data_IF_968897879766
#
_entry.id   IF_968897879766
#
_cell.length_a   1.000
_cell.length_b   1.000
_cell.length_c   1.000
_cell.angle_alpha   90.00
_cell.angle_beta   90.00
_cell.angle_gamma   90.00
#
_symmetry.space_group_name_H-M   'P 1'
#
loop_
_entity.id
_entity.type
_entity.pdbx_description
1 polymer ?
#
# COMPACT_ATOMS: atom_id res chain seq x y z
N UNK A 1 28.54 -7.32 17.72
CA UNK A 1 26.99 -7.37 17.68
C UNK A 1 26.50 -6.02 18.49
N UNK A 2 27.54 -4.87 17.44
CA UNK A 2 26.60 -3.33 17.96
C UNK A 2 26.36 -2.31 16.19
N UNK A 3 25.53 -3.71 15.15
CA UNK A 3 25.19 -2.66 14.11
C UNK A 3 24.00 -2.78 13.77
N UNK A 4 22.81 -3.65 14.74
CA UNK A 4 21.51 -3.86 14.91
C UNK A 4 20.99 -2.68 15.26
N UNK A 5 21.31 -2.46 16.22
CA UNK A 5 20.27 -1.17 16.91
C UNK A 5 20.05 0.33 16.32
N UNK A 6 21.02 0.71 16.12
CA UNK A 6 21.01 2.24 15.20
C UNK A 6 20.11 1.92 13.61
N UNK A 7 20.43 0.79 12.94
CA UNK A 7 19.11 0.37 11.80
C UNK A 7 18.10 0.00 11.73
N UNK A 8 17.89 -0.45 13.43
CA UNK A 8 16.26 -0.72 13.63
C UNK A 8 15.43 0.87 13.79
N UNK A 9 16.56 1.41 14.47
CA UNK A 9 16.27 2.46 15.03
C UNK A 9 15.97 3.64 13.84
N UNK A 10 16.56 3.19 13.06
CA UNK A 10 16.42 4.44 12.27
C UNK A 10 15.10 3.60 10.79
N UNK A 11 14.85 2.34 11.10
CA UNK A 11 13.58 2.15 10.72
C UNK A 11 11.87 1.98 11.61
N UNK A 12 12.06 2.03 12.68
CA UNK A 12 11.22 2.17 13.96
C UNK A 12 11.16 3.37 13.18
N UNK A 13 12.18 5.04 13.46
CA UNK A 13 11.67 6.12 12.91
C UNK A 13 10.77 6.44 11.45
N UNK A 14 11.36 5.75 10.52
CA UNK A 14 10.76 5.90 9.54
C UNK A 14 8.85 5.02 9.36
N UNK A 15 9.12 4.14 10.23
CA UNK A 15 7.54 3.50 10.03
C UNK A 15 7.22 4.19 10.61
N UNK A 16 7.38 5.16 12.13
CA UNK A 16 6.68 6.31 13.01
C UNK A 16 6.56 7.21 11.99
N UNK A 17 7.06 7.76 11.17
CA UNK A 17 7.23 8.71 10.42
C UNK A 17 5.87 8.87 9.73
N UNK A 18 5.51 7.21 8.84
CA UNK A 18 5.09 7.19 7.75
C UNK A 18 3.36 6.62 8.02
N UNK A 19 3.51 6.51 9.70
CA UNK A 19 1.92 6.11 10.56
C UNK A 19 1.25 7.44 10.71
N UNK A 20 2.15 8.67 11.00
CA UNK A 20 1.34 9.85 11.65
C UNK A 20 1.57 10.44 10.39
N UNK A 21 1.98 10.52 9.10
CA UNK A 21 1.46 10.92 7.78
C UNK A 21 0.36 10.79 7.47
N UNK A 22 0.27 9.07 8.23
CA UNK A 22 -1.28 8.09 7.61
C UNK A 22 -2.25 9.09 8.27
N UNK A 23 -2.33 8.79 9.83
CA UNK A 23 -3.21 9.35 10.58
C UNK A 23 -3.33 10.68 10.92
N UNK A 24 -2.60 11.71 10.41
CA UNK A 24 -2.95 13.17 9.86
C UNK A 24 -3.89 13.17 8.70
N UNK A 25 -3.14 12.64 7.50
CA UNK A 25 -4.19 12.75 6.71
C UNK A 25 -5.53 12.06 7.05
N UNK A 26 -5.58 10.86 7.92
CA UNK A 26 -7.17 9.89 7.82
C UNK A 26 -8.00 10.80 8.91
N UNK A 27 -7.52 11.80 9.82
CA UNK A 27 -7.80 12.78 10.92
C UNK A 27 -8.90 13.91 9.94
N UNK A 28 -8.39 13.81 8.94
CA UNK A 28 -9.63 14.97 8.33
C UNK A 28 -10.53 14.20 7.02
N UNK A 29 -10.79 12.79 7.08
CA UNK A 29 -11.57 12.29 6.62
C UNK A 29 -12.97 12.32 7.24
N UNK A 30 -13.82 12.14 5.80
CA UNK A 30 -15.47 12.45 6.68
C UNK A 30 -15.97 10.96 6.44
N UNK A 31 -17.13 10.30 7.56
CA UNK A 31 -17.43 8.92 7.55
C UNK A 31 -17.88 8.35 6.05
N UNK A 32 -18.08 9.35 5.58
CA UNK A 32 -18.28 8.94 3.85
C UNK A 32 -17.00 8.25 3.16
N UNK A 33 -16.01 8.97 3.49
CA UNK A 33 -14.59 8.88 3.11
C UNK A 33 -13.82 6.98 3.76
N UNK A 34 -14.25 7.18 4.81
CA UNK A 34 -14.06 5.49 5.65
C UNK A 34 -15.08 4.76 5.25
N UNK A 35 -15.88 4.71 4.63
CA UNK A 35 -17.15 3.80 4.28
C UNK A 35 -17.19 3.77 2.65
N UNK A 36 -15.60 4.28 1.97
CA UNK A 36 -15.69 4.43 0.73
C UNK A 36 -14.74 2.86 0.46
N UNK A 37 -15.01 2.02 -0.96
CA UNK A 37 -14.08 0.76 -1.26
C UNK A 37 -12.89 0.86 -1.33
N UNK A 38 -12.50 0.37 -0.24
CA UNK A 38 -10.56 0.59 -0.75
C UNK A 38 -10.30 -0.37 -2.11
N UNK A 39 -9.01 -0.27 -2.39
CA UNK A 39 -8.07 -1.18 -3.42
C UNK A 39 -8.30 -2.52 -3.35
N UNK A 40 -8.16 -2.88 -1.48
CA UNK A 40 -8.07 -4.18 -0.80
C UNK A 40 -9.95 -4.69 -1.26
N UNK A 41 -9.95 -5.41 -2.30
CA UNK A 41 -11.53 -6.05 -3.06
C UNK A 41 -12.38 -6.74 -1.45
N UNK A 42 -13.75 -6.24 -1.54
CA UNK A 42 -14.56 -6.17 -0.62
C UNK A 42 -14.08 -5.45 0.57
N UNK A 43 -13.40 -4.81 0.62
CA UNK A 43 -12.52 -3.83 2.43
C UNK A 43 -12.79 -2.77 1.47
N UNK A 44 -13.91 -1.93 2.86
CA UNK A 44 -13.49 -0.51 3.14
C UNK A 44 -12.28 0.23 3.67
N UNK A 45 -12.05 1.45 3.33
CA UNK A 45 -10.98 2.23 3.73
C UNK A 45 -10.77 1.81 5.07
N UNK A 46 -11.76 1.79 6.18
CA UNK A 46 -11.87 1.56 7.49
C UNK A 46 -11.79 0.12 7.58
N UNK A 47 -12.00 -0.63 6.77
CA UNK A 47 -11.19 -2.20 6.62
C UNK A 47 -9.43 -2.23 6.61
N UNK A 48 -9.39 -1.66 5.86
CA UNK A 48 -7.70 -1.50 5.41
C UNK A 48 -7.64 -0.88 6.33
N UNK A 49 -7.50 0.16 7.00
CA UNK A 49 -6.51 0.87 7.91
C UNK A 49 -7.16 0.07 9.48
N UNK A 50 -8.20 -0.83 9.39
CA UNK A 50 -8.12 -1.96 10.99
C UNK A 50 -7.26 -2.85 10.78
N UNK A 51 -7.07 -3.43 9.65
CA UNK A 51 -5.96 -4.57 9.00
C UNK A 51 -4.50 -4.31 9.42
N UNK A 52 -4.28 -2.72 9.29
CA UNK A 52 -3.08 -2.56 9.08
C UNK A 52 -2.40 -1.86 10.62
N UNK A 53 -3.48 -1.31 10.95
CA UNK A 53 -2.90 -1.24 12.71
C UNK A 53 -2.92 -2.93 13.17
N UNK A 54 -3.54 -3.56 13.22
CA UNK A 54 -3.93 -4.66 14.08
C UNK A 54 -2.29 -5.77 13.17
N UNK A 55 -2.02 -5.73 12.08
CA UNK A 55 -0.74 -6.03 11.65
C UNK A 55 0.46 -5.35 11.81
N UNK A 56 0.32 -4.14 12.00
CA UNK A 56 1.69 -3.16 12.49
C UNK A 56 1.93 -3.29 13.78
N UNK A 57 0.86 -3.17 14.19
CA UNK A 57 0.97 -2.87 15.96
C UNK A 57 1.00 -4.09 16.72
N UNK A 58 0.21 -5.23 16.36
CA UNK A 58 0.51 -6.45 17.33
C UNK A 58 1.08 -6.98 17.15
N UNK A 59 2.05 -7.74 18.45
CA UNK A 59 3.12 -8.65 18.45
C UNK A 59 3.14 -9.96 18.16
N UNK A 60 3.94 -10.82 17.50
CA UNK A 60 4.01 -11.69 16.51
C UNK A 60 3.65 -13.02 17.38
N UNK A 61 3.14 -13.35 18.33
CA UNK A 61 2.45 -14.27 18.77
C UNK A 61 0.94 -14.26 18.79
N UNK A 62 0.30 -12.66 18.90
CA UNK A 62 -0.82 -12.38 18.62
C UNK A 62 -1.36 -13.03 17.39
N UNK A 63 -0.45 -11.89 16.16
CA UNK A 63 -0.63 -12.15 14.96
C UNK A 63 -1.03 -13.83 14.45
N UNK A 64 -0.19 -14.73 15.23
CA UNK A 64 -0.17 -16.03 14.69
C UNK A 64 -1.49 -16.59 15.70
N UNK A 65 -2.00 -16.33 16.61
CA UNK A 65 -2.89 -16.51 17.24
C UNK A 65 -4.69 -16.44 16.92
N UNK A 66 -4.15 -15.26 16.27
CA UNK A 66 -5.59 -14.51 15.77
C UNK A 66 -5.73 -15.35 14.27
N UNK A 67 -4.54 -15.07 13.51
CA UNK A 67 -4.95 -16.54 12.04
C UNK A 67 -5.25 -17.37 12.17
N UNK A 68 -4.37 -17.98 13.30
CA UNK A 68 -5.14 -19.64 13.31
C UNK A 68 -6.71 -19.74 14.07
N UNK A 69 -7.14 -18.80 15.13
CA UNK A 69 -8.32 -18.60 15.46
C UNK A 69 -9.17 -18.65 14.24
N UNK A 70 -8.73 -17.75 13.38
CA UNK A 70 -10.02 -16.91 12.18
C UNK A 70 -9.93 -18.26 11.07
N UNK A 71 -8.76 -18.48 11.01
CA UNK A 71 -8.67 -20.46 10.62
C UNK A 71 -9.42 -21.17 10.89
N UNK A 72 -9.79 -21.37 12.01
CA UNK A 72 -10.47 -22.75 12.45
C UNK A 72 -12.33 -22.25 12.57
N UNK A 73 -12.02 -20.96 13.23
CA UNK A 73 -13.28 -20.38 13.10
C UNK A 73 -14.70 -20.30 12.06
N UNK A 74 -13.66 -19.84 11.02
CA UNK A 74 -14.29 -19.64 9.85
C UNK A 74 -14.06 -20.80 8.05
N UNK A 75 -13.53 -21.80 8.82
CA UNK A 75 -13.13 -22.87 8.03
C UNK A 75 -12.52 -22.56 6.79
N UNK A 76 -11.54 -21.59 6.51
CA UNK A 76 -11.28 -21.07 6.02
C UNK A 76 -9.95 -21.75 5.74
N UNK A 77 -9.15 -22.67 4.59
CA UNK A 77 -8.26 -22.99 4.53
C UNK A 77 -7.10 -21.97 3.41
N UNK A 78 -7.44 -20.56 3.16
CA UNK A 78 -6.51 -19.52 2.97
C UNK A 78 -5.71 -18.22 3.90
N UNK A 79 -5.09 -18.25 4.44
CA UNK A 79 -4.67 -16.98 5.35
C UNK A 79 -5.35 -15.88 4.78
N UNK A 80 -5.50 -15.18 3.28
CA UNK A 80 -6.21 -14.23 3.07
C UNK A 80 -7.49 -14.14 3.90
N UNK A 81 -8.17 -14.92 3.62
CA UNK A 81 -10.04 -15.17 3.74
C UNK A 81 -9.31 -14.87 5.68
N UNK A 82 -9.03 -15.31 6.43
CA UNK A 82 -8.90 -15.12 7.87
C UNK A 82 -8.57 -13.86 8.09
N UNK A 83 -7.45 -13.29 7.11
CA UNK A 83 -7.20 -11.47 7.29
C UNK A 83 -8.43 -10.89 7.12
N UNK A 84 -9.54 -11.19 6.17
CA UNK A 84 -11.04 -10.37 5.78
C UNK A 84 -11.37 -10.11 7.44
N UNK A 85 -12.00 -11.51 7.72
CA UNK A 85 -12.67 -11.86 8.87
C UNK A 85 -12.09 -10.70 10.61
N UNK A 86 -10.49 -10.74 10.46
CA UNK A 86 -9.63 -10.03 11.61
C UNK A 86 -10.72 -8.23 11.19
N UNK A 87 -10.39 -7.98 9.93
CA UNK A 87 -10.04 -6.70 9.79
C UNK A 87 -11.71 -6.08 9.75
N UNK A 88 -12.67 -6.98 8.99
CA UNK A 88 -14.26 -6.46 9.41
C UNK A 88 -14.25 -6.32 11.01
N UNK A 89 -14.15 -7.63 11.29
CA UNK A 89 -14.33 -7.72 12.99
C UNK A 89 -13.72 -6.20 13.68
N UNK A 90 -12.62 -6.06 13.97
CA UNK A 90 -12.24 -5.11 14.01
C UNK A 90 -12.47 -4.09 13.67
N UNK A 91 -13.38 -3.61 12.13
CA UNK A 91 -12.96 -2.24 12.10
C UNK A 91 -14.96 -1.91 12.10
N UNK A 92 -15.72 -3.14 12.63
CA UNK A 92 -16.83 -3.16 13.13
C UNK A 92 -17.48 -2.71 14.79
N UNK A 93 -15.62 -2.67 15.25
CA UNK A 93 -15.81 -2.40 17.07
C UNK A 93 -15.38 -0.81 17.13
N UNK A 94 -14.49 -0.07 16.19
CA UNK A 94 -14.10 0.70 16.52
C UNK A 94 -14.25 1.98 15.88
N UNK A 95 -14.01 3.22 15.85
CA UNK A 95 -14.47 3.99 14.82
C UNK A 95 -13.33 4.75 14.34
N UNK A 96 -13.46 5.34 12.82
CA UNK A 96 -12.08 5.61 12.30
C UNK A 96 -11.30 6.75 12.82
N UNK A 97 -11.91 7.37 13.92
CA UNK A 97 -11.07 8.24 14.89
C UNK A 97 -10.20 7.69 16.02
N UNK A 98 -10.96 6.50 16.36
CA UNK A 98 -10.65 5.02 17.09
C UNK A 98 -8.62 4.60 16.29
N UNK A 99 -9.15 4.50 15.09
CA UNK A 99 -8.02 4.05 14.07
C UNK A 99 -6.97 5.49 14.17
N UNK A 100 -7.05 6.02 14.07
CA UNK A 100 -6.32 7.75 13.76
C UNK A 100 -5.17 7.11 15.12
N UNK A 101 -5.71 6.91 16.27
CA UNK A 101 -5.32 7.42 17.70
C UNK A 101 -4.74 6.33 18.05
N UNK A 102 -4.91 4.90 17.46
CA UNK A 102 -4.34 3.87 17.85
C UNK A 102 -2.71 3.59 16.21
N UNK A 103 -2.90 4.65 15.45
CA UNK A 103 -1.60 4.58 14.13
C UNK A 103 -0.84 5.40 14.87
N UNK A 104 -0.67 6.45 15.67
CA UNK A 104 -0.39 7.46 16.40
C UNK A 104 0.52 6.61 17.29
N UNK A 105 -0.08 5.78 18.53
CA UNK A 105 0.13 5.10 19.61
C UNK A 105 1.27 4.05 19.14
N UNK A 106 0.87 3.52 17.83
CA UNK A 106 1.99 2.61 17.48
C UNK A 106 3.01 3.56 16.61
N UNK A 107 3.05 4.15 16.43
CA UNK A 107 3.72 5.37 15.51
C UNK A 107 5.03 5.60 16.65
N UNK A 108 4.39 6.46 17.97
CA UNK A 108 5.52 6.28 19.27
C UNK A 108 6.01 4.88 19.66
N UNK A 109 5.26 4.07 19.43
CA UNK A 109 5.91 2.26 20.38
C UNK A 109 7.13 2.38 18.75
N UNK A 110 7.30 2.40 17.42
CA UNK A 110 7.92 2.18 16.58
C UNK A 110 8.88 2.92 16.77
N UNK A 111 8.87 4.39 17.00
CA UNK A 111 10.24 5.35 17.53
C UNK A 111 10.84 5.16 18.51
N UNK A 112 10.41 4.32 19.61
CA UNK A 112 11.02 4.03 21.02
C UNK A 112 11.63 2.97 20.88
N UNK A 113 11.35 2.50 19.62
CA UNK A 113 12.13 0.82 19.70
C UNK A 113 11.19 -0.15 20.35
N UNK A 114 9.54 0.22 20.34
CA UNK A 114 9.16 -1.22 21.03
C UNK A 114 8.39 -1.64 20.20
N UNK A 115 8.25 -2.88 20.26
CA UNK A 115 7.28 -3.91 19.52
C UNK A 115 8.00 -4.66 18.38
N UNK A 116 7.64 -5.15 17.02
CA UNK A 116 8.37 -5.52 16.29
C UNK A 116 8.74 -4.46 15.30
N UNK A 117 9.89 -4.50 14.77
CA UNK A 117 10.48 -3.79 13.52
C UNK A 117 10.95 -4.38 12.24
N UNK A 118 10.87 -4.47 11.39
CA UNK A 118 11.25 -5.45 10.01
C UNK A 118 10.42 -4.59 8.84
N UNK A 119 11.86 -4.84 8.05
CA UNK A 119 11.21 -4.12 6.57
C UNK A 119 10.01 -4.32 6.25
N UNK A 120 9.08 -5.14 6.47
CA UNK A 120 7.88 -5.85 5.93
C UNK A 120 6.56 -4.54 6.50
N UNK A 121 7.25 -4.12 7.32
CA UNK A 121 6.02 -3.08 8.34
C UNK A 121 5.74 -1.66 7.35
N UNK A 122 7.10 -0.85 7.09
CA UNK A 122 7.11 0.31 6.19
C UNK A 122 6.09 -0.32 4.84
N UNK A 123 6.46 -0.87 4.14
CA UNK A 123 5.85 -1.76 3.30
C UNK A 123 3.89 -1.73 3.84
N UNK A 124 4.17 -2.44 4.24
CA UNK A 124 2.33 -2.69 4.73
C UNK A 124 1.66 -1.14 5.05
N UNK A 125 2.41 0.02 5.47
CA UNK A 125 1.78 1.21 6.06
C UNK A 125 1.49 2.05 4.87
N UNK A 126 2.65 2.27 3.72
CA UNK A 126 2.86 2.97 2.55
C UNK A 126 1.35 1.69 1.63
N UNK A 127 1.68 0.90 1.45
CA UNK A 127 0.79 0.00 0.52
C UNK A 127 -0.94 -0.13 0.91
N UNK A 128 -0.96 -0.05 2.56
CA UNK A 128 -2.57 -0.14 2.95
C UNK A 128 -2.57 1.54 3.14
N UNK A 129 -1.80 2.55 2.92
CA UNK A 129 -2.38 3.34 3.28
C UNK A 129 -2.77 4.43 1.71
N UNK A 130 -2.24 3.79 0.64
CA UNK A 130 -2.59 4.11 -1.01
C UNK A 130 -3.97 3.17 -1.42
N UNK A 131 -3.83 1.65 -0.39
CA UNK A 131 -5.40 0.99 -0.81
C UNK A 131 -6.26 1.75 0.32
N UNK A 132 -6.28 2.45 1.06
CA UNK A 132 -7.45 2.86 1.54
C UNK A 132 -8.07 4.72 1.52
N UNK A 133 -6.15 5.41 0.66
CA UNK A 133 -6.80 6.58 0.86
C UNK A 133 -7.20 6.65 -0.61
N UNK A 134 -6.25 6.35 -1.57
CA UNK A 134 -6.48 6.51 -3.19
C UNK A 134 -7.99 6.49 -3.31
N UNK A 135 -9.01 5.61 -3.07
CA UNK A 135 -10.08 5.39 -3.80
C UNK A 135 -11.15 6.50 -3.23
N UNK A 136 -10.93 6.74 -1.70
CA UNK A 136 -11.57 7.60 -0.77
C UNK A 136 -11.27 9.55 -1.32
N UNK A 137 -10.16 9.72 -2.56
CA UNK A 137 -10.02 10.67 -2.81
C UNK A 137 -9.16 11.97 -1.83
N UNK A 138 -8.24 10.99 -0.96
CA UNK A 138 -7.51 11.33 -0.13
C UNK A 138 -5.65 11.44 -0.95
N UNK A 139 -5.48 12.26 -0.26
CA UNK A 139 -3.38 12.17 -0.49
C UNK A 139 -2.89 12.16 0.31
N UNK A 140 -2.05 10.80 0.55
CA UNK A 140 -0.81 10.97 1.55
C UNK A 140 0.58 11.01 1.34
N UNK A 141 0.97 12.11 1.72
CA UNK A 141 2.33 12.92 1.00
C UNK A 141 3.52 12.03 1.73
N UNK A 142 3.37 10.85 1.71
CA UNK A 142 4.77 10.16 2.30
C UNK A 142 5.38 10.90 1.97
N UNK A 143 7.02 10.51 2.76
CA UNK A 143 8.34 11.49 2.12
C UNK A 143 9.36 10.62 1.05
N UNK A 144 9.56 11.71 -0.13
CA UNK A 144 10.36 10.77 -1.19
C UNK A 144 11.11 9.38 -1.13
N UNK A 145 11.92 9.78 0.58
CA UNK A 145 12.83 8.35 0.60
C UNK A 145 11.98 7.37 0.93
N UNK A 146 10.68 7.01 1.72
CA UNK A 146 9.78 6.12 2.44
C UNK A 146 9.29 6.04 0.76
N UNK A 147 8.86 6.16 -0.12
CA UNK A 147 8.07 5.76 -1.21
C UNK A 147 9.30 5.49 -1.91
N UNK A 148 10.32 5.48 -2.05
CA UNK A 148 11.36 4.84 -2.66
C UNK A 148 11.85 3.70 -2.19
N UNK A 149 12.08 3.65 -0.87
CA UNK A 149 12.23 2.48 -0.69
C UNK A 149 11.59 1.15 -0.27
N UNK A 150 9.60 1.66 -0.44
CA UNK A 150 8.72 0.86 -0.74
C UNK A 150 8.47 0.35 -2.30
N UNK A 151 9.03 1.49 -3.02
CA UNK A 151 9.11 1.07 -4.48
C UNK A 151 10.17 0.34 -5.02
N UNK A 152 11.35 0.37 -4.61
CA UNK A 152 12.14 -0.61 -4.97
C UNK A 152 12.08 -1.69 -3.72
N UNK A 153 11.27 -2.35 -3.07
CA UNK A 153 10.82 -3.33 -2.41
C UNK A 153 9.88 -4.15 -2.76
N UNK A 154 8.84 -3.21 -3.72
CA UNK A 154 7.53 -3.62 -4.89
C UNK A 154 8.05 -4.18 -6.40
N UNK A 155 9.15 -3.53 -6.53
CA UNK A 155 9.59 -4.06 -7.78
C UNK A 155 10.58 -5.31 -7.37
N UNK A 156 11.11 -5.56 -6.36
CA UNK A 156 11.52 -6.76 -6.29
C UNK A 156 10.76 -8.32 -5.58
N UNK A 157 9.69 -7.82 -5.32
CA UNK A 157 8.24 -8.20 -4.73
C UNK A 157 7.25 -8.40 -6.02
N UNK A 158 7.60 -8.05 -6.86
CA UNK A 158 6.32 -7.90 -8.57
C UNK A 158 6.26 -8.95 -8.76
N UNK A 159 5.15 -9.70 -9.13
CA UNK A 159 4.21 -10.20 -10.24
C UNK A 159 5.30 -10.91 -11.31
N UNK A 160 5.10 -11.54 -12.13
CA UNK A 160 5.57 -11.96 -13.27
C UNK A 160 5.43 -11.22 -14.27
N UNK A 161 4.20 -10.67 -14.49
CA UNK A 161 3.86 -9.48 -15.50
C UNK A 161 4.38 -8.37 -15.37
N UNK A 162 4.49 -7.50 -13.98
CA UNK A 162 5.00 -6.37 -13.95
C UNK A 162 6.63 -6.66 -13.52
N UNK A 163 7.02 -7.88 -13.03
CA UNK A 163 8.81 -8.27 -13.75
C UNK A 163 8.84 -7.96 -14.70
N UNK A 164 8.34 -8.55 -16.37
CA UNK A 164 8.64 -8.79 -17.57
C UNK A 164 8.35 -6.90 -18.08
N UNK A 165 7.62 -6.42 -17.48
CA UNK A 165 7.65 -5.01 -17.50
C UNK A 165 8.37 -4.27 -17.75
N UNK A 166 8.77 -4.13 -16.39
CA UNK A 166 10.03 -3.39 -15.86
C UNK A 166 11.41 -3.76 -16.27
N UNK A 167 11.85 -5.02 -17.03
CA UNK A 167 13.18 -5.38 -18.06
C UNK A 167 12.58 -4.76 -19.13
N UNK A 168 11.90 -3.80 -19.20
CA UNK A 168 11.93 -3.35 -21.10
C UNK A 168 11.36 -1.97 -20.75
N UNK A 169 10.71 -1.49 -19.52
CA UNK A 169 10.05 -0.22 -19.18
C UNK A 169 10.77 0.51 -17.85
N UNK A 170 10.52 2.15 -17.60
CA UNK A 170 11.06 2.29 -16.50
C UNK A 170 10.21 3.27 -15.98
N UNK A 171 9.95 3.03 -14.94
CA UNK A 171 8.63 3.46 -13.88
C UNK A 171 9.88 4.69 -13.30
N UNK A 172 9.09 5.77 -13.33
CA UNK A 172 9.44 7.27 -12.89
C UNK A 172 8.46 7.87 -12.08
N UNK A 173 8.42 7.93 -10.59
CA UNK A 173 7.77 8.66 -10.03
C UNK A 173 8.65 10.32 -9.96
N UNK A 174 7.78 10.83 -10.89
CA UNK A 174 8.13 12.22 -11.39
C UNK A 174 8.02 13.56 -10.18
N UNK A 175 6.59 13.19 -8.91
CA UNK A 175 6.85 14.19 -7.70
C UNK A 175 8.04 13.54 -6.94
N UNK A 176 8.89 12.44 -6.55
CA UNK A 176 9.40 11.95 -5.64
C UNK A 176 11.18 12.01 -6.15
N UNK A 177 11.15 11.76 -7.92
CA UNK A 177 12.17 11.81 -8.75
C UNK A 177 13.34 10.80 -8.56
N UNK A 178 12.36 9.57 -8.22
CA UNK A 178 13.07 8.38 -8.53
C UNK A 178 12.47 7.06 -9.32
N UNK A 179 13.05 6.37 -9.70
CA UNK A 179 12.46 4.97 -10.64
C UNK A 179 13.24 4.01 -10.32
N UNK A 180 12.19 3.06 -11.03
CA UNK A 180 12.51 1.70 -11.62
C UNK A 180 12.44 0.65 -12.24
N UNK A 181 12.88 -0.24 -12.85
CA UNK A 181 12.81 -0.97 -14.48
C UNK A 181 14.47 -0.31 -15.19
N UNK A 182 14.09 -0.69 -16.41
CA UNK A 182 15.10 -0.71 -17.59
C UNK A 182 14.30 -0.34 -18.64
N UNK A 183 14.78 0.88 -19.69
CA UNK A 183 14.30 1.22 -21.08
C UNK A 183 13.69 2.47 -21.21
N UNK A 184 12.61 2.58 -22.06
CA UNK A 184 12.21 3.80 -22.22
C UNK A 184 10.91 4.13 -20.91
N UNK A 185 10.87 5.16 -20.72
CA UNK A 185 10.38 5.80 -19.41
C UNK A 185 8.96 6.03 -19.26
N UNK A 186 8.25 5.44 -18.51
CA UNK A 186 6.79 5.51 -18.08
C UNK A 186 6.66 6.53 -16.88
N UNK A 187 5.96 7.82 -17.10
CA UNK A 187 5.91 8.65 -15.80
C UNK A 187 4.66 8.51 -15.10
N UNK A 188 4.48 8.40 -13.83
CA UNK A 188 3.20 8.70 -13.17
C UNK A 188 4.23 9.23 -11.68
N UNK A 189 2.99 9.36 -10.90
CA UNK A 189 3.00 9.64 -9.20
C UNK A 189 3.35 8.12 -8.34
N UNK A 190 4.84 8.68 -7.79
CA UNK A 190 5.31 7.93 -6.90
C UNK A 190 3.79 6.82 -6.05
N UNK A 191 2.92 7.52 -5.75
CA UNK A 191 1.75 6.60 -5.40
C UNK A 191 1.13 5.49 -6.49
N UNK A 192 1.29 5.77 -7.60
CA UNK A 192 0.43 5.60 -8.70
C UNK A 192 2.05 3.82 -9.53
N UNK A 193 3.09 4.48 -9.31
CA UNK A 193 4.44 3.80 -9.55
C UNK A 193 3.89 2.29 -8.49
N UNK A 194 3.57 3.05 -6.95
CA UNK A 194 3.75 1.83 -5.87
C UNK A 194 2.92 0.63 -6.12
N UNK A 195 1.54 1.42 -6.37
CA UNK A 195 0.15 0.43 -6.44
C UNK A 195 -0.03 -0.23 -7.89
N UNK A 196 1.00 0.23 -8.95
CA UNK A 196 1.29 -0.54 -10.12
C UNK A 196 1.94 -1.89 -10.12
N UNK A 197 2.92 -1.24 -9.31
CA UNK A 197 4.16 -2.50 -8.53
C UNK A 197 3.41 -3.60 -7.88
N UNK A 198 2.66 -2.94 -7.03
CA UNK A 198 1.98 -3.95 -5.73
C UNK A 198 0.98 -4.65 -6.50
N UNK A 199 0.13 -4.61 -7.61
CA UNK A 199 -0.65 -5.11 -8.55
C UNK A 199 -2.01 -4.82 -8.38
N UNK A 200 -2.23 -3.69 -7.66
CA UNK A 200 -3.22 -2.66 -7.93
C UNK A 200 -3.07 -2.20 -9.07
N UNK A 201 -4.57 -2.19 -9.72
CA UNK A 201 -5.23 -1.64 -10.76
C UNK A 201 -5.80 -0.15 -11.13
N UNK A 202 -5.98 1.38 -11.34
CA UNK A 202 -6.65 1.77 -11.33
C UNK A 202 -7.90 1.10 -11.56
N UNK A 203 -9.34 2.14 -11.09
CA UNK A 203 -10.29 1.48 -11.15
C UNK A 203 -10.72 1.78 -12.87
N UNK A 204 -11.13 0.69 -14.09
CA UNK A 204 -11.42 0.72 -15.33
C UNK A 204 -10.99 2.12 -15.86
N UNK A 205 -9.38 2.38 -16.59
CA UNK A 205 -9.22 2.35 -17.38
C UNK A 205 -9.14 1.83 -18.21
N UNK A 206 -10.20 2.14 -19.39
CA UNK A 206 -10.28 1.31 -20.44
C UNK A 206 -9.54 1.16 -21.07
N UNK A 207 -8.57 -0.30 -21.42
CA UNK A 207 -7.52 -0.27 -22.18
C UNK A 207 -7.51 0.56 -23.74
N UNK A 208 -6.84 1.21 -23.23
CA UNK A 208 -6.13 2.11 -24.83
C UNK A 208 -5.89 1.31 -25.68
N UNK A 209 -7.01 1.20 -26.21
CA UNK A 209 -5.80 -0.02 -27.85
C UNK A 209 -4.43 0.97 -28.28
N UNK A 210 -3.44 0.26 -28.39
CA UNK A 210 -2.42 0.93 -28.75
C UNK A 210 -2.62 0.86 -30.32
N UNK A 211 -3.35 1.91 -30.83
CA UNK A 211 -3.37 1.83 -32.29
C UNK A 211 -1.66 1.93 -32.65
N UNK A 212 -1.47 0.70 -33.25
CA UNK A 212 0.19 0.62 -33.79
C UNK A 212 0.58 2.22 -34.33
N UNK A 213 1.22 2.86 -34.62
CA UNK A 213 1.69 4.08 -35.28
C UNK A 213 1.40 3.73 -36.88
N UNK A 214 0.59 4.52 -37.46
CA UNK A 214 0.29 4.23 -38.78
C UNK A 214 1.85 4.49 -39.39
N UNK A 215 1.97 3.68 -40.40
CA UNK A 215 2.98 3.36 -41.27
C UNK A 215 3.31 5.03 -42.21
N UNK A 216 4.02 6.21 -42.26
CA UNK A 216 3.69 7.03 -43.42
C UNK A 216 3.29 6.39 -44.54
N UNK A 217 1.92 6.70 -45.21
CA UNK A 217 1.74 6.45 -46.54
C UNK A 217 0.40 5.19 -46.46
N UNK A 218 -0.29 5.24 -45.57
CA UNK A 218 -0.99 4.15 -45.92
C UNK A 218 -2.39 4.88 -46.25
N UNK A 219 -3.24 4.62 -47.44
CA UNK A 219 -4.31 5.51 -47.86
C UNK A 219 -5.41 5.12 -46.61
N UNK A 220 -6.05 6.36 -47.06
CA UNK A 220 -7.01 6.34 -45.89
C UNK A 220 -8.72 5.92 -46.10
N UNK A 221 -9.09 5.01 -46.03
CA UNK A 221 -10.93 4.15 -46.12
C UNK A 221 -11.28 5.44 -45.92
N UNK A 222 -11.66 5.65 -47.08
CA UNK A 222 -13.22 6.10 -47.82
C UNK A 222 -13.73 7.58 -47.33
N UNK A 223 -13.75 9.14 -47.51
CA UNK A 223 -14.88 9.99 -47.60
C UNK A 223 -15.64 9.13 -49.04
N UNK A 224 -16.55 8.80 -48.99
CA UNK A 224 -17.52 9.36 -50.61
C UNK A 224 -18.83 9.56 -49.81
#
# INVERSE_FOLDING_TARGET
MARSSSADDDRGTAIARALETLADTLSTASDAQWNTESLCAGWTAKDAIAHLVWRVGSPTPQLVGDIARATVSGRHLNPMSSMDGIARNRASTVSGWDLVGELRLIAEDKRSGRGRINPGELFEVVVHGYDAAHPAGLHVPFAAATTHSVGRQASALAGLRTRVALRSRTMLAVDDGWSVGRGPVIEGTAESVILYLTGRRAPGGGRSRVLAPIRPGTPHPGVV
#
